data_IF_674933785128
#
_entry.id   IF_674933785128
#
_cell.length_a   1.000
_cell.length_b   1.000
_cell.length_c   1.000
_cell.angle_alpha   90.00
_cell.angle_beta   90.00
_cell.angle_gamma   90.00
#
_symmetry.space_group_name_H-M   'P 1'
#
loop_
_entity.id
_entity.type
_entity.pdbx_description
1 polymer ?
#
# COMPACT_ATOMS: atom_id res chain seq x y z
N UNK A 1 21.98 -11.73 -7.49
CA UNK A 1 20.90 -10.92 -7.28
C UNK A 1 20.62 -10.96 -5.64
N UNK A 2 20.53 -11.70 -4.58
CA UNK A 2 20.40 -11.33 -3.55
C UNK A 2 21.39 -10.14 -2.57
N UNK A 3 22.36 -9.74 -3.25
CA UNK A 3 23.30 -8.44 -2.47
C UNK A 3 21.99 -7.06 -2.94
N UNK A 4 21.65 -7.31 -4.02
CA UNK A 4 20.62 -6.00 -4.81
C UNK A 4 19.17 -5.76 -3.84
N UNK A 5 18.43 -7.00 -3.65
CA UNK A 5 17.57 -6.80 -2.54
C UNK A 5 18.09 -6.92 -1.18
N UNK A 6 18.33 -7.32 -0.57
CA UNK A 6 18.90 -6.71 1.14
C UNK A 6 19.46 -4.87 0.70
N UNK A 7 19.88 -4.90 0.09
CA UNK A 7 20.27 -2.80 0.07
C UNK A 7 19.01 -2.39 -0.43
N UNK A 8 18.50 -2.90 -1.11
CA UNK A 8 16.73 -2.15 -1.14
C UNK A 8 16.28 -2.16 0.06
N UNK A 9 15.81 -3.78 0.66
CA UNK A 9 15.31 -3.42 1.60
C UNK A 9 15.45 -2.58 3.07
N UNK A 10 16.71 -2.63 3.00
CA UNK A 10 17.53 -1.30 4.20
C UNK A 10 17.28 -0.21 3.90
N UNK A 11 17.79 0.15 2.42
CA UNK A 11 17.31 1.82 1.93
C UNK A 11 15.70 1.99 2.14
N UNK A 12 14.42 1.14 1.62
CA UNK A 12 13.41 1.35 1.98
C UNK A 12 13.05 1.21 3.42
N UNK A 13 13.53 0.54 4.17
CA UNK A 13 13.15 0.61 5.58
C UNK A 13 13.82 1.98 6.39
N UNK A 14 14.84 2.31 5.87
CA UNK A 14 15.34 3.54 6.25
C UNK A 14 14.65 4.86 5.72
N UNK A 15 14.03 5.39 4.70
CA UNK A 15 13.58 5.91 4.27
C UNK A 15 11.52 5.98 4.90
N UNK A 16 11.21 5.24 5.27
CA UNK A 16 9.92 4.58 5.74
C UNK A 16 10.21 4.79 7.01
N UNK A 17 10.98 4.58 7.81
CA UNK A 17 11.19 5.53 9.13
C UNK A 17 11.30 6.90 9.04
N UNK A 18 12.14 7.56 8.06
CA UNK A 18 12.20 8.51 8.11
C UNK A 18 11.46 9.72 7.80
N UNK A 19 10.39 9.02 6.87
CA UNK A 19 9.05 9.67 6.52
C UNK A 19 7.86 9.74 8.04
N UNK A 20 8.13 8.22 8.69
CA UNK A 20 6.87 8.41 9.65
C UNK A 20 7.27 9.22 11.02
N UNK A 21 8.79 9.78 10.74
CA UNK A 21 9.25 10.32 12.24
C UNK A 21 9.11 11.90 12.15
N UNK A 22 9.32 12.71 10.16
CA UNK A 22 9.14 13.89 9.84
C UNK A 22 7.63 14.00 9.84
N UNK A 23 6.85 13.12 9.97
CA UNK A 23 5.22 13.21 9.82
C UNK A 23 4.70 13.36 11.19
N UNK A 24 5.80 12.34 11.96
CA UNK A 24 4.95 12.66 13.99
C UNK A 24 4.42 11.67 13.79
N UNK A 25 3.82 10.57 12.86
CA UNK A 25 3.29 9.67 13.34
C UNK A 25 4.10 8.08 13.32
N UNK A 26 3.34 7.12 14.20
CA UNK A 26 4.35 5.81 14.02
C UNK A 26 3.16 4.46 13.35
N UNK A 27 4.32 3.53 12.58
CA UNK A 27 3.37 2.35 11.84
C UNK A 27 2.59 1.83 12.45
N UNK A 28 2.61 1.92 13.83
CA UNK A 28 1.25 1.43 14.47
C UNK A 28 -0.14 2.24 14.43
N UNK A 29 0.27 3.53 14.20
CA UNK A 29 -0.84 4.43 14.85
C UNK A 29 -1.49 4.57 13.45
N UNK A 30 -0.61 4.88 12.97
CA UNK A 30 -1.31 4.47 11.28
C UNK A 30 -1.68 3.37 10.73
N UNK A 31 -1.67 1.94 10.91
CA UNK A 31 -2.11 0.96 11.06
C UNK A 31 -3.26 0.79 11.31
N UNK A 32 -3.71 1.36 13.16
CA UNK A 32 -5.15 1.33 13.53
C UNK A 32 -5.92 2.18 12.74
N UNK A 33 -5.39 3.20 12.15
CA UNK A 33 -6.22 4.87 11.99
C UNK A 33 -6.68 3.72 10.51
N UNK A 34 -5.82 2.99 9.84
CA UNK A 34 -6.00 2.20 8.01
C UNK A 34 -7.09 1.14 8.39
N UNK A 35 -7.04 0.40 9.42
CA UNK A 35 -7.79 -0.48 9.62
C UNK A 35 -9.44 -0.19 10.31
N UNK A 36 -9.05 1.09 10.82
CA UNK A 36 -10.45 1.80 11.77
C UNK A 36 -11.38 2.66 10.50
N UNK A 37 -10.73 3.13 9.28
CA UNK A 37 -11.20 4.15 8.80
C UNK A 37 -10.84 3.79 6.80
N UNK A 38 -10.19 3.69 6.37
CA UNK A 38 -9.93 3.13 4.95
C UNK A 38 -10.25 1.94 4.83
N UNK A 39 -9.92 0.59 5.55
CA UNK A 39 -10.16 -0.67 5.17
C UNK A 39 -11.99 -0.65 4.82
N UNK A 40 -12.28 0.12 5.94
CA UNK A 40 -14.20 -0.05 5.90
C UNK A 40 -14.36 0.00 4.20
N UNK A 41 -13.69 1.02 3.54
CA UNK A 41 -13.87 1.52 2.40
C UNK A 41 -13.21 0.29 1.09
N UNK A 42 -11.88 -0.37 1.67
CA UNK A 42 -11.09 -0.70 0.72
C UNK A 42 -10.19 -2.14 1.44
N UNK A 43 -11.12 -3.73 1.90
CA UNK A 43 -10.51 -4.31 2.71
C UNK A 43 -9.58 -5.31 1.94
N UNK A 44 -8.70 -4.24 2.04
CA UNK A 44 -7.54 -5.20 0.56
C UNK A 44 -6.44 -5.86 1.56
N UNK A 45 -6.51 -5.71 3.14
CA UNK A 45 -5.37 -6.53 3.65
C UNK A 45 -5.58 -6.74 5.18
N UNK A 46 -5.44 -8.16 5.45
CA UNK A 46 -5.93 -8.81 6.81
C UNK A 46 -5.53 -8.41 7.59
N UNK A 47 -6.19 -7.94 8.97
CA UNK A 47 -6.02 -7.09 10.00
C UNK A 47 -4.70 -8.16 10.59
N UNK A 48 -4.15 -9.13 10.70
CA UNK A 48 -3.58 -9.79 11.16
C UNK A 48 -1.98 -9.47 10.15
N UNK A 49 -2.38 -9.86 8.91
CA UNK A 49 -1.03 -9.48 8.01
C UNK A 49 -0.41 -7.82 8.91
N UNK A 50 -1.22 -6.69 8.77
CA UNK A 50 -0.69 -5.75 8.55
C UNK A 50 -0.03 -5.44 10.04
N UNK A 51 -0.55 -6.10 10.99
CA UNK A 51 -0.26 -6.24 12.60
C UNK A 51 1.18 -6.99 12.60
N UNK A 52 1.53 -8.03 11.70
CA UNK A 52 2.51 -8.76 11.18
C UNK A 52 4.25 -7.93 10.58
N UNK A 53 3.53 -6.77 9.67
CA UNK A 53 4.11 -6.19 9.01
C UNK A 53 4.90 -4.90 9.70
N UNK A 54 4.14 -4.35 10.53
CA UNK A 54 4.48 -3.39 11.59
C UNK A 54 5.11 -4.12 12.61
N UNK A 55 5.09 -5.24 12.97
CA UNK A 55 5.73 -5.82 13.87
C UNK A 55 6.96 -6.00 13.93
N UNK A 56 7.34 -6.31 11.96
CA UNK A 56 9.10 -6.45 11.75
C UNK A 56 9.18 -4.93 11.29
N UNK A 57 8.71 -4.07 10.44
CA UNK A 57 9.27 -2.86 10.89
C UNK A 57 9.58 -2.22 11.92
N UNK A 58 8.95 -2.84 13.25
CA UNK A 58 9.43 -2.10 14.42
C UNK A 58 10.59 -2.84 14.58
N UNK A 59 11.28 -4.02 14.54
CA UNK A 59 12.18 -4.65 14.37
C UNK A 59 13.65 -4.15 13.03
N UNK A 60 13.15 -3.81 12.27
CA UNK A 60 13.85 -3.03 11.27
C UNK A 60 14.35 -3.72 9.90
N UNK A 61 13.48 -4.53 9.94
CA UNK A 61 13.33 -5.98 9.05
C UNK A 61 12.08 -5.88 8.30
N UNK A 62 11.83 -4.82 7.77
CA UNK A 62 10.70 -4.71 6.64
C UNK A 62 11.24 -4.78 5.07
N UNK A 63 10.63 -6.17 4.56
CA UNK A 63 10.72 -5.65 3.05
C UNK A 63 10.52 -4.47 2.44
N UNK A 64 11.60 -4.21 1.19
CA UNK A 64 11.04 -3.37 0.25
C UNK A 64 9.59 -2.77 -0.14
N UNK A 65 9.39 -3.99 -0.38
CA UNK A 65 7.62 -3.56 -0.75
C UNK A 65 6.52 -3.58 0.37
N UNK A 66 7.05 -4.37 1.63
CA UNK A 66 6.23 -3.86 2.85
C UNK A 66 6.53 -2.70 3.23
N UNK A 67 7.88 -2.10 2.98
CA UNK A 67 8.20 -0.66 3.79
C UNK A 67 6.92 0.61 2.71
N UNK A 68 6.93 0.36 1.22
CA UNK A 68 6.07 0.90 0.55
C UNK A 68 4.61 1.10 0.59
N UNK A 69 3.97 0.03 1.63
CA UNK A 69 2.84 -0.14 1.84
C UNK A 69 2.65 0.30 3.63
N UNK A 70 3.35 0.13 4.21
CA UNK A 70 3.39 1.44 5.51
C UNK A 70 3.45 2.60 4.77
N UNK A 71 3.99 3.31 3.91
CA UNK A 71 4.31 4.06 3.37
C UNK A 71 3.08 5.17 2.44
N UNK A 72 2.39 4.33 1.94
CA UNK A 72 1.02 4.50 1.39
C UNK A 72 -0.13 4.03 2.43
N UNK A 73 -0.04 3.50 3.17
CA UNK A 73 -0.63 3.76 4.67
C UNK A 73 -0.77 4.94 5.16
N UNK A 74 0.71 5.19 5.59
CA UNK A 74 0.68 6.47 6.02
C UNK A 74 0.29 7.64 5.10
N UNK A 75 0.31 7.85 4.57
CA UNK A 75 -0.36 8.63 3.43
C UNK A 75 -1.72 9.31 3.59
N UNK A 76 -2.33 7.75 3.47
CA UNK A 76 -3.96 7.42 3.67
C UNK A 76 -4.32 8.12 4.91
N UNK A 77 -3.32 7.82 5.90
CA UNK A 77 -4.04 8.03 7.39
C UNK A 77 -3.21 9.37 7.85
N UNK A 78 -2.86 10.23 7.07
CA UNK A 78 -2.12 11.77 7.63
C UNK A 78 -2.88 12.15 8.59
N UNK A 79 -3.08 13.18 9.46
CA UNK A 79 -3.76 13.92 9.72
C UNK A 79 -2.96 15.41 9.58
N UNK A 80 -4.14 16.42 9.52
CA UNK A 80 -3.97 17.83 9.24
C UNK A 80 -3.78 18.01 10.63
N UNK A 81 -2.71 18.06 11.18
CA UNK A 81 -1.94 18.68 12.51
C UNK A 81 -2.56 20.19 12.16
N UNK A 82 -2.77 20.64 13.73
CA UNK A 82 -3.15 22.39 13.83
C UNK A 82 -1.94 22.98 13.92
N UNK A 83 -0.73 22.33 13.61
CA UNK A 83 0.80 22.79 13.95
C UNK A 83 1.41 23.12 12.25
N UNK A 84 0.79 22.06 11.12
CA UNK A 84 1.32 21.88 10.28
C UNK A 84 0.86 22.94 9.04
N UNK A 85 1.47 23.83 8.53
CA UNK A 85 1.67 24.39 7.78
C UNK A 85 0.13 24.59 6.99
N UNK A 86 -0.14 24.59 5.17
CA UNK A 86 -0.96 24.04 4.57
C UNK A 86 -1.02 23.15 4.41
N UNK A 87 -1.68 22.34 5.13
CA UNK A 87 -2.04 20.53 5.29
C UNK A 87 -1.90 20.22 3.72
N UNK A 88 -2.59 20.71 2.63
CA UNK A 88 -2.58 20.25 1.57
C UNK A 88 -1.19 19.72 0.85
N UNK A 89 -0.50 21.21 1.20
CA UNK A 89 0.80 21.20 0.60
C UNK A 89 1.75 19.74 1.33
N UNK A 90 1.29 20.04 2.97
CA UNK A 90 1.83 18.99 3.49
C UNK A 90 1.64 17.41 2.83
N UNK A 91 -0.17 17.38 2.23
CA UNK A 91 -0.08 15.79 2.13
C UNK A 91 0.56 15.60 0.60
N UNK A 92 0.39 16.80 -0.08
CA UNK A 92 1.14 16.42 -1.81
C UNK A 92 2.65 16.20 -1.68
N UNK A 93 3.20 16.70 -0.57
CA UNK A 93 4.70 16.46 -0.61
C UNK A 93 5.29 14.73 -0.14
N UNK A 94 4.08 14.56 0.81
CA UNK A 94 4.45 12.61 1.28
C UNK A 94 3.76 12.02 0.20
N UNK A 95 2.68 12.64 -0.61
CA UNK A 95 2.17 11.49 -1.57
C UNK A 95 3.76 11.94 -2.79
N UNK A 96 3.82 13.04 -3.42
CA UNK A 96 5.51 12.69 -4.01
C UNK A 96 6.77 11.73 -4.02
N UNK A 97 6.52 11.98 -2.35
CA UNK A 97 8.18 10.82 -1.57
C UNK A 97 7.59 9.49 -2.07
N UNK A 98 6.24 9.07 -1.26
CA UNK A 98 5.86 8.32 -1.10
C UNK A 98 5.71 7.33 -3.04
N UNK A 99 5.10 8.31 -3.61
CA UNK A 99 5.23 7.40 -5.17
C UNK A 99 6.48 7.37 -5.82
N UNK A 100 7.32 8.50 -5.19
CA UNK A 100 8.81 7.85 -5.96
C UNK A 100 9.74 6.78 -5.22
N UNK A 101 9.48 6.74 -3.85
CA UNK A 101 9.73 5.41 -3.36
C UNK A 101 8.91 3.64 -3.73
N UNK A 102 7.97 4.09 -4.44
CA UNK A 102 6.97 3.09 -4.80
C UNK A 102 7.45 2.99 -6.43
N UNK A 103 7.84 3.66 -6.81
CA UNK A 103 8.40 3.39 -8.33
C UNK A 103 9.62 2.84 -8.22
N UNK A 104 10.50 2.99 -7.63
CA UNK A 104 12.11 2.86 -7.32
C UNK A 104 11.67 0.82 -7.08
N UNK A 105 10.81 0.86 -6.02
CA UNK A 105 10.59 -0.88 -5.82
C UNK A 105 9.71 -1.68 -6.56
N UNK A 106 9.16 -0.77 -7.31
CA UNK A 106 8.39 -1.52 -8.41
C UNK A 106 9.77 -2.05 -9.73
N UNK A 107 10.56 -0.55 -9.85
CA UNK A 107 11.71 -1.16 -10.87
C UNK A 107 12.78 -2.20 -10.50
N UNK A 108 12.49 -2.70 -9.29
CA UNK A 108 13.90 -3.03 -8.91
C UNK A 108 13.44 -4.75 -8.23
N UNK A 109 11.98 -4.87 -7.64
CA UNK A 109 11.54 -6.18 -7.63
C UNK A 109 10.79 -6.62 -8.15
N UNK A 110 10.21 -8.05 -8.42
CA UNK A 110 9.16 -8.78 -8.35
C UNK A 110 8.31 -8.08 -8.11
N UNK A 111 6.77 -8.16 -8.83
CA UNK A 111 5.46 -8.74 -8.18
C UNK A 111 5.41 -9.31 -7.12
N UNK A 112 4.61 -8.72 -5.84
CA UNK A 112 4.24 -8.85 -4.55
C UNK A 112 2.99 -8.74 -4.33
N UNK A 113 2.08 -9.09 -3.71
CA UNK A 113 0.77 -9.12 -2.30
C UNK A 113 1.03 -7.34 -2.29
N UNK A 114 1.84 -7.24 -1.09
CA UNK A 114 2.29 -6.11 -0.42
C UNK A 114 2.45 -4.96 -1.22
N UNK A 115 3.02 -5.45 -2.10
CA UNK A 115 3.11 -3.57 -3.58
C UNK A 115 1.94 -3.69 -4.44
N UNK A 116 1.19 -4.53 -4.71
CA UNK A 116 0.10 -4.43 -5.29
C UNK A 116 -1.03 -3.56 -4.07
N UNK A 117 -1.02 -4.06 -3.24
CA UNK A 117 -1.66 -3.50 -1.97
C UNK A 117 -1.07 -1.63 -2.01
N UNK A 118 0.15 -1.76 -1.80
CA UNK A 118 0.53 -0.31 -1.98
C UNK A 118 0.29 0.22 -3.17
N UNK A 119 0.09 0.23 -4.50
CA UNK A 119 0.05 0.94 -5.40
C UNK A 119 -1.44 0.85 -5.68
N UNK A 120 -2.43 0.08 -4.67
CA UNK A 120 -4.10 0.16 -4.93
C UNK A 120 -4.38 1.35 -3.97
N UNK A 121 -3.64 1.16 -2.84
CA UNK A 121 -3.84 2.45 -2.02
C UNK A 121 -3.20 3.70 -2.52
N UNK A 122 -2.54 3.96 -3.20
CA UNK A 122 -1.73 5.09 -4.04
C UNK A 122 -2.59 5.90 -5.18
N UNK A 123 -3.27 4.92 -5.87
CA UNK A 123 -4.37 4.97 -7.08
C UNK A 123 -5.67 5.28 -6.53
N UNK A 124 -6.02 5.36 -5.02
CA UNK A 124 -7.02 5.39 -4.50
C UNK A 124 -7.12 6.88 -3.76
N UNK A 125 -5.94 7.47 -3.48
CA UNK A 125 -5.35 8.57 -3.17
C UNK A 125 -5.05 9.76 -4.31
N UNK A 126 -4.68 8.86 -4.97
CA UNK A 126 -4.35 10.30 -6.63
C UNK A 126 -6.18 10.22 -6.82
N UNK A 127 -6.64 9.52 -6.90
CA UNK A 127 -8.04 9.29 -7.42
C UNK A 127 -9.13 10.36 -6.57
N UNK A 128 -9.02 9.87 -5.31
CA UNK A 128 -9.73 11.29 -4.17
C UNK A 128 -9.15 12.62 -4.00
N UNK A 129 -7.84 12.70 -4.58
CA UNK A 129 -7.09 14.11 -4.85
C UNK A 129 -7.63 15.07 -6.21
N UNK A 130 -7.90 14.16 -7.30
CA UNK A 130 -8.51 14.58 -8.66
C UNK A 130 -7.71 14.86 -9.12
N UNK A 131 -6.34 13.68 -9.19
CA UNK A 131 -5.08 13.36 -9.97
C UNK A 131 -5.48 12.08 -11.10
N UNK A 132 -6.78 12.26 -11.66
CA UNK A 132 -7.69 10.92 -12.83
C UNK A 132 -5.96 10.32 -12.93
N UNK A 133 -5.50 11.29 -14.41
CA UNK A 133 -4.71 10.25 -15.54
C UNK A 133 -3.16 9.48 -14.24
N UNK A 134 -2.59 10.14 -13.38
CA UNK A 134 -2.15 9.66 -12.41
C UNK A 134 -2.65 8.33 -11.71
N UNK A 135 -3.88 8.51 -11.36
CA UNK A 135 -4.33 6.92 -10.71
C UNK A 135 -4.85 6.11 -11.82
N UNK A 136 -5.17 6.46 -12.88
CA UNK A 136 -5.26 5.66 -14.32
C UNK A 136 -4.11 4.81 -14.16
N UNK A 137 -2.85 5.54 -14.79
CA UNK A 137 -1.89 5.16 -14.96
C UNK A 137 -1.11 3.95 -13.61
N UNK A 138 -0.97 4.52 -12.40
CA UNK A 138 -0.98 3.81 -11.21
C UNK A 138 -1.77 1.96 -11.09
N UNK A 139 -2.99 2.22 -11.23
CA UNK A 139 -4.25 1.02 -11.30
C UNK A 139 -3.85 0.18 -12.25
N UNK A 140 -3.37 0.44 -13.61
CA UNK A 140 -3.21 -0.22 -14.57
C UNK A 140 -2.00 -1.12 -14.31
N UNK A 141 -1.16 -0.53 -13.54
CA UNK A 141 0.50 -1.25 -13.11
C UNK A 141 0.01 -2.42 -12.58
N UNK A 142 -0.57 -2.19 -11.22
CA UNK A 142 -1.44 -3.08 -10.30
C UNK A 142 -1.92 -3.96 -11.10
N UNK A 143 -3.02 -3.72 -12.35
CA UNK A 143 -3.41 -5.11 -12.81
C UNK A 143 -2.66 -6.22 -13.67
N UNK A 144 -1.60 -5.30 -14.00
CA UNK A 144 -0.63 -6.43 -14.69
C UNK A 144 0.69 -7.15 -13.58
N UNK A 145 0.53 -6.12 -12.29
CA UNK A 145 0.96 -7.08 -10.82
C UNK A 145 0.19 -8.05 -10.66
N UNK A 146 -1.05 -7.74 -10.47
CA UNK A 146 -1.82 -8.68 -9.82
C UNK A 146 -2.32 -10.31 -10.83
N UNK A 147 -2.25 -9.75 -12.09
CA UNK A 147 -1.77 -10.96 -13.26
C UNK A 147 -0.59 -11.73 -13.12
N UNK A 148 0.35 -10.96 -12.68
CA UNK A 148 1.52 -11.83 -12.54
C UNK A 148 1.74 -12.82 -11.25
N UNK A 149 1.47 -12.24 -10.44
CA UNK A 149 1.31 -12.76 -8.86
C UNK A 149 -0.10 -13.65 -9.03
N UNK A 150 -0.93 -14.29 -9.67
CA UNK A 150 -1.75 -14.78 -9.73
C UNK A 150 -3.38 -14.38 -8.68
N UNK A 151 -3.20 -13.46 -8.45
CA UNK A 151 -4.46 -12.72 -7.31
C UNK A 151 -5.93 -12.80 -7.82
N UNK A 152 -6.00 -13.00 -9.30
CA UNK A 152 -6.74 -13.11 -10.10
C UNK A 152 -7.68 -14.68 -9.38
N UNK A 153 -6.82 -15.29 -9.35
CA UNK A 153 -7.46 -17.11 -8.87
C UNK A 153 -7.50 -17.20 -7.63
N UNK A 154 -7.58 -15.64 -6.62
CA UNK A 154 -7.50 -16.37 -4.89
C UNK A 154 -9.15 -16.93 -4.72
N UNK A 155 -10.21 -16.45 -5.94
CA UNK A 155 -11.40 -17.20 -5.52
C UNK A 155 -11.63 -18.38 -5.06
N UNK A 156 -10.44 -19.25 -5.89
CA UNK A 156 -10.78 -20.57 -5.46
C UNK A 156 -10.08 -20.90 -4.56
N UNK A 157 -9.60 -20.58 -3.65
CA UNK A 157 -9.14 -20.36 -2.35
C UNK A 157 -9.84 -20.08 -1.62
N UNK A 158 -11.26 -19.47 -1.54
CA UNK A 158 -12.20 -19.17 -0.90
C UNK A 158 -12.79 -20.20 0.32
N UNK A 159 -12.90 -21.26 -0.36
CA UNK A 159 -13.53 -22.63 -0.06
C UNK A 159 -12.72 -23.53 0.98
N UNK A 160 -11.55 -22.86 1.27
CA UNK A 160 -10.71 -23.20 2.43
C UNK A 160 -11.24 -23.54 4.03
N UNK A 161 -10.88 -24.53 4.76
CA UNK A 161 -11.40 -24.66 5.82
C UNK A 161 -10.63 -23.78 6.81
N UNK A 162 -9.71 -23.72 6.42
CA UNK A 162 -8.04 -23.05 7.71
C UNK A 162 -9.17 -21.68 7.84
N UNK A 163 -9.41 -21.09 8.82
CA UNK A 163 -9.70 -19.82 9.15
C UNK A 163 -9.25 -18.34 8.42
N UNK A 164 -7.42 -18.67 8.78
CA UNK A 164 -6.48 -17.54 8.21
C UNK A 164 -6.08 -17.91 6.95
N UNK A 165 -6.50 -19.14 6.34
CA UNK A 165 -6.09 -19.07 4.52
C UNK A 165 -6.93 -18.35 4.03
N UNK A 166 -8.30 -18.39 4.71
CA UNK A 166 -9.54 -17.93 4.16
C UNK A 166 -9.95 -16.57 4.13
N UNK A 167 -9.35 -15.77 5.07
CA UNK A 167 -9.56 -14.57 5.62
C UNK A 167 -7.97 -13.71 4.90
N UNK A 168 -7.59 -14.32 4.41
CA UNK A 168 -6.15 -13.90 3.50
C UNK A 168 -6.12 -13.95 1.80
N UNK A 169 -7.22 -15.17 1.71
CA UNK A 169 -8.04 -15.19 0.25
C UNK A 169 -9.18 -14.23 -0.02
N UNK A 170 -9.79 -13.89 1.31
CA UNK A 170 -10.74 -12.97 0.95
C UNK A 170 -10.27 -11.39 0.63
N UNK A 171 -9.29 -10.84 1.37
CA UNK A 171 -8.46 -9.78 1.38
C UNK A 171 -7.91 -9.95 0.21
N UNK A 172 -7.35 -10.94 -0.67
CA UNK A 172 -6.55 -10.93 -2.10
C UNK A 172 -7.99 -10.85 -3.28
N UNK A 173 -9.28 -11.42 -2.56
CA UNK A 173 -9.96 -11.23 -3.55
C UNK A 173 -10.75 -10.18 -3.56
N UNK A 174 -10.88 -9.25 -2.56
CA UNK A 174 -11.38 -8.30 -2.29
C UNK A 174 -9.96 -6.82 -3.26
N UNK A 175 -8.54 -7.17 -2.98
CA UNK A 175 -8.08 -7.11 -3.67
C UNK A 175 -8.21 -6.70 -4.94
N UNK A 176 -8.65 -7.72 -5.77
CA UNK A 176 -8.43 -7.81 -7.49
C UNK A 176 -9.85 -6.96 -7.51
N UNK A 177 -10.99 -7.38 -6.76
CA UNK A 177 -11.94 -5.98 -7.04
C UNK A 177 -11.88 -4.64 -6.61
N UNK A 178 -11.16 -4.57 -5.85
CA UNK A 178 -10.74 -2.94 -5.71
C UNK A 178 -10.08 -2.30 -6.72
N UNK A 179 -9.13 -3.34 -7.89
CA UNK A 179 -8.41 -3.08 -9.01
C UNK A 179 -9.32 -2.93 -9.97
N UNK A 180 -10.51 -3.99 -9.96
CA UNK A 180 -11.44 -3.86 -11.41
C UNK A 180 -12.29 -2.58 -11.22
N UNK A 181 -12.87 -2.06 -10.16
CA UNK A 181 -13.15 -0.82 -9.23
C UNK A 181 -12.46 0.14 -10.11
N UNK A 182 -11.65 0.30 -9.61
CA UNK A 182 -10.95 1.53 -10.05
C UNK A 182 -10.68 2.01 -11.20
N UNK A 183 -10.03 0.53 -11.94
CA UNK A 183 -10.14 0.60 -13.40
C UNK A 183 -11.36 1.59 -14.20
N UNK A 184 -12.36 1.03 -13.77
CA UNK A 184 -13.39 1.15 -14.52
C UNK A 184 -14.11 2.57 -14.22
N UNK A 185 -14.10 3.09 -12.69
CA UNK A 185 -14.45 4.68 -12.65
C UNK A 185 -12.96 5.66 -13.05
N UNK A 186 -12.34 5.36 -13.95
CA UNK A 186 -11.16 6.04 -14.20
C UNK A 186 -10.98 6.02 -15.60
N UNK A 187 -11.79 5.19 -16.33
CA UNK A 187 -12.11 5.51 -17.79
C UNK A 187 -13.54 5.96 -18.24
N UNK A 188 -14.17 6.63 -16.84
CA UNK A 188 -15.40 6.58 -17.03
C UNK A 188 -16.13 7.94 -17.36
N UNK A 189 -15.15 8.81 -16.50
CA UNK A 189 -15.18 10.62 -16.59
C UNK A 189 -14.16 11.19 -17.89
#
# INVERSE_FOLDING_TARGET
MTVSTITLDKTMAYHMHYVYKVVGQSPLQAGKRFLDNFQRWLPIIAPRRLQEHIELSGRGLPGADVSVLLLAICLVTLQSGRDLGDPLFHHSAVHVTVKTLYAQVQAMMHASVALIQAGVILSAYEYASGQIDPAYISIAACIRMAQVVGIDAAYEKLGTVQEETRLQATSEWNLWWSIIVLERYSVSI
#
